data_IF_326856470319
#
_entry.id   IF_326856470319
#
_cell.length_a   1.000
_cell.length_b   1.000
_cell.length_c   1.000
_cell.angle_alpha   90.00
_cell.angle_beta   90.00
_cell.angle_gamma   90.00
#
_symmetry.space_group_name_H-M   'P 1'
#
loop_
_entity.id
_entity.type
_entity.pdbx_description
1 polymer ?
#
# COMPACT_ATOMS: atom_id res chain seq x y z
N UNK A 1 4.35 27.32 -13.78
CA UNK A 1 4.30 25.78 -13.23
C UNK A 1 5.47 25.89 -12.26
N UNK A 2 6.08 26.84 -11.80
CA UNK A 2 7.27 26.60 -10.80
C UNK A 2 6.65 26.95 -8.84
N UNK A 3 5.63 27.42 -8.90
CA UNK A 3 4.88 27.69 -7.41
C UNK A 3 3.91 26.98 -7.40
N UNK A 4 2.95 26.29 -7.85
CA UNK A 4 2.06 25.45 -7.37
C UNK A 4 3.04 24.29 -6.71
N UNK A 5 3.73 23.68 -7.80
CA UNK A 5 4.63 22.83 -6.75
C UNK A 5 5.43 22.55 -5.68
N UNK A 6 5.82 24.14 -5.17
CA UNK A 6 7.11 24.59 -4.33
C UNK A 6 6.77 24.03 -3.13
N UNK A 7 4.99 23.82 -2.36
CA UNK A 7 4.49 23.09 -1.27
C UNK A 7 4.27 21.70 -1.42
N UNK A 8 4.75 21.19 -2.69
CA UNK A 8 4.92 19.12 -2.76
C UNK A 8 6.53 19.04 -2.87
N UNK A 9 6.90 18.43 -1.71
CA UNK A 9 8.30 18.04 -1.82
C UNK A 9 8.30 17.07 -2.53
N UNK A 10 8.33 17.01 -3.84
CA UNK A 10 7.93 16.32 -5.17
C UNK A 10 9.27 16.83 -6.15
N UNK A 11 9.82 15.12 -6.58
CA UNK A 11 11.11 14.90 -6.93
C UNK A 11 10.70 13.69 -7.93
N UNK A 12 11.55 14.02 -9.26
CA UNK A 12 10.99 12.98 -10.57
C UNK A 12 11.86 11.75 -10.16
N UNK A 13 12.47 11.73 -9.25
CA UNK A 13 13.34 10.53 -8.53
C UNK A 13 13.83 10.89 -7.06
N UNK A 14 13.97 9.26 -6.54
CA UNK A 14 13.67 9.38 -4.81
C UNK A 14 15.16 10.16 -4.01
N UNK A 15 16.23 10.34 -5.10
CA UNK A 15 17.23 10.99 -4.69
C UNK A 15 16.63 12.45 -4.58
N UNK A 16 16.24 13.24 -5.66
CA UNK A 16 15.89 14.45 -5.62
C UNK A 16 14.85 15.36 -4.68
N UNK A 17 14.07 13.93 -3.37
CA UNK A 17 13.59 14.16 -2.49
C UNK A 17 14.49 14.16 -1.08
N UNK A 18 15.87 13.39 -1.41
CA UNK A 18 16.78 13.68 -0.37
C UNK A 18 16.84 14.24 0.49
N UNK A 19 17.69 15.82 -0.26
CA UNK A 19 17.53 16.96 0.84
C UNK A 19 16.72 17.84 1.37
N UNK A 20 15.52 17.36 0.59
CA UNK A 20 14.24 18.20 1.23
C UNK A 20 13.70 17.09 2.62
N UNK A 21 13.84 15.80 2.31
CA UNK A 21 13.31 15.01 3.79
C UNK A 21 14.64 15.33 4.65
N UNK A 22 15.46 15.54 4.54
CA UNK A 22 16.69 15.77 5.10
C UNK A 22 16.47 17.43 6.23
N UNK A 23 15.87 17.98 5.53
CA UNK A 23 15.51 19.41 6.39
C UNK A 23 14.73 19.67 6.68
N UNK A 24 13.76 19.41 6.40
CA UNK A 24 12.27 18.80 7.02
C UNK A 24 12.97 18.02 8.27
N UNK A 25 13.26 16.91 8.52
CA UNK A 25 13.84 16.10 9.69
C UNK A 25 14.47 16.54 10.44
N UNK A 26 15.27 17.42 10.23
CA UNK A 26 15.95 18.35 10.97
C UNK A 26 15.40 19.69 11.75
N UNK A 27 14.18 19.43 11.63
CA UNK A 27 12.77 20.39 12.35
C UNK A 27 11.87 19.33 12.57
N UNK A 28 12.28 18.63 12.70
CA UNK A 28 11.72 17.40 13.38
C UNK A 28 9.71 17.42 13.05
N UNK A 29 10.14 17.76 11.52
CA UNK A 29 8.96 17.53 10.40
C UNK A 29 9.00 15.70 9.88
N UNK A 30 8.06 14.83 10.04
CA UNK A 30 8.24 13.51 9.40
C UNK A 30 7.65 13.78 7.94
N UNK A 31 8.59 12.72 7.64
CA UNK A 31 7.98 12.73 5.70
C UNK A 31 6.92 11.25 5.74
N UNK A 32 6.46 11.35 4.25
CA UNK A 32 5.47 9.97 3.69
C UNK A 32 5.66 10.01 2.42
N UNK A 33 6.76 9.83 1.68
CA UNK A 33 6.65 10.08 -0.16
C UNK A 33 5.91 8.75 -0.03
N UNK A 34 5.10 9.24 -1.10
CA UNK A 34 4.58 8.28 -2.13
C UNK A 34 4.49 8.50 -3.71
N UNK A 35 4.52 7.55 -4.19
CA UNK A 35 4.74 7.75 -5.61
C UNK A 35 2.76 7.30 -6.13
N UNK A 36 1.99 8.70 -6.89
CA UNK A 36 1.04 9.22 -7.33
C UNK A 36 0.57 8.44 -8.90
N UNK A 37 0.54 6.63 -8.73
CA UNK A 37 0.07 6.05 -9.91
C UNK A 37 -1.29 5.56 -9.03
N UNK A 38 -1.86 5.75 -9.89
CA UNK A 38 -3.51 4.76 -9.10
C UNK A 38 -4.60 4.88 -10.80
N UNK A 39 -5.48 3.57 -10.29
CA UNK A 39 -6.59 3.61 -11.36
C UNK A 39 -7.32 4.57 -12.43
N UNK A 40 -7.23 4.59 -13.28
CA UNK A 40 -8.36 5.76 -14.21
C UNK A 40 -9.80 5.18 -13.35
N UNK A 41 -10.75 6.31 -13.48
CA UNK A 41 -11.90 6.69 -12.69
C UNK A 41 -12.86 5.38 -13.66
N UNK A 42 -12.47 5.18 -14.80
CA UNK A 42 -12.80 4.12 -16.18
C UNK A 42 -12.60 2.65 -15.82
N UNK A 43 -11.56 2.24 -14.77
CA UNK A 43 -11.29 1.05 -15.19
C UNK A 43 -10.45 0.55 -15.90
N UNK A 44 -9.91 1.63 -16.70
CA UNK A 44 -8.87 1.29 -18.09
C UNK A 44 -7.66 0.77 -17.60
N UNK A 45 -6.86 -0.06 -18.49
CA UNK A 45 -5.92 -1.13 -18.48
C UNK A 45 -4.49 0.10 -18.41
N UNK A 46 -3.33 0.06 -17.86
CA UNK A 46 -2.15 0.55 -17.40
C UNK A 46 -1.55 -0.08 -18.22
N UNK A 47 0.10 0.11 -18.54
CA UNK A 47 1.05 -0.20 -19.02
C UNK A 47 1.41 -1.15 -18.19
N UNK A 48 1.78 -2.65 -18.50
CA UNK A 48 2.61 -3.35 -17.64
C UNK A 48 4.10 -2.77 -17.06
N UNK A 49 4.91 -1.99 -18.40
CA UNK A 49 6.15 -1.44 -18.10
C UNK A 49 6.18 -0.27 -17.41
N UNK A 50 4.91 0.78 -17.31
CA UNK A 50 4.86 1.45 -16.45
C UNK A 50 4.80 1.20 -14.97
N UNK A 51 3.92 0.21 -14.66
CA UNK A 51 3.21 -0.56 -13.68
C UNK A 51 4.63 -1.16 -12.83
N UNK A 52 5.72 -1.88 -13.67
CA UNK A 52 6.91 -2.30 -13.13
C UNK A 52 8.11 -1.15 -12.92
N UNK A 53 7.95 -0.48 -13.08
CA UNK A 53 8.60 1.03 -13.32
C UNK A 53 7.93 1.64 -11.77
N UNK A 54 6.84 1.67 -11.27
CA UNK A 54 6.62 2.11 -10.35
C UNK A 54 6.58 0.88 -9.22
N UNK A 55 6.50 -0.24 -9.34
CA UNK A 55 7.25 -0.68 -8.29
C UNK A 55 8.40 -0.73 -7.75
N UNK A 56 9.51 -0.82 -8.77
CA UNK A 56 10.68 -0.32 -8.93
C UNK A 56 11.19 0.92 -8.13
N UNK A 57 10.32 2.06 -8.64
CA UNK A 57 10.73 2.99 -7.21
C UNK A 57 10.11 3.34 -6.22
N UNK A 58 8.90 2.56 -6.27
CA UNK A 58 8.43 2.13 -4.66
C UNK A 58 9.38 1.48 -3.68
N UNK A 59 10.20 0.30 -3.86
CA UNK A 59 11.43 -0.36 -3.71
C UNK A 59 12.62 0.18 -3.43
N UNK A 60 13.06 1.07 -4.86
CA UNK A 60 14.19 2.36 -4.42
C UNK A 60 13.55 3.13 -3.43
N UNK A 61 12.19 3.83 -2.97
CA UNK A 61 11.96 4.40 -2.17
C UNK A 61 12.17 4.10 -0.49
N UNK A 62 11.48 3.04 -0.67
CA UNK A 62 12.23 1.69 0.59
C UNK A 62 13.32 2.31 1.20
N UNK A 63 14.21 1.70 0.00
CA UNK A 63 15.78 1.56 0.53
C UNK A 63 16.47 2.86 1.09
N UNK A 64 15.71 3.72 0.62
CA UNK A 64 16.37 5.38 0.28
C UNK A 64 16.16 6.00 1.85
N UNK A 65 14.85 5.87 2.18
CA UNK A 65 13.96 5.97 3.24
C UNK A 65 15.17 5.22 4.59
N UNK A 66 14.88 3.82 4.41
CA UNK A 66 15.56 2.76 5.36
C UNK A 66 16.97 3.51 5.78
N UNK A 67 17.79 3.33 4.48
CA UNK A 67 19.08 4.49 4.59
C UNK A 67 19.60 5.61 5.48
N UNK A 68 17.93 6.33 5.36
CA UNK A 68 18.07 8.00 5.97
C UNK A 68 18.11 7.85 7.38
N UNK A 69 17.32 6.52 7.27
CA UNK A 69 16.56 6.51 9.34
C UNK A 69 18.26 6.23 10.15
N UNK A 70 18.54 5.13 9.32
CA UNK A 70 20.17 4.55 9.93
C UNK A 70 20.78 5.58 10.38
N UNK A 71 21.12 7.01 9.66
CA UNK A 71 21.75 8.18 9.70
C UNK A 71 21.38 9.02 11.43
N UNK A 72 19.63 8.81 11.23
CA UNK A 72 19.35 9.97 12.44
C UNK A 72 18.76 9.06 13.58
N UNK A 73 19.16 7.97 13.28
CA UNK A 73 18.95 6.83 14.48
C UNK A 73 19.64 5.85 14.51
N UNK A 74 20.93 5.92 15.04
CA UNK A 74 21.80 4.23 15.06
C UNK A 74 21.65 3.71 15.93
N UNK A 75 20.89 3.74 16.91
CA UNK A 75 20.03 2.14 17.44
C UNK A 75 19.20 1.48 16.66
N UNK A 76 19.44 1.02 16.22
CA UNK A 76 18.49 0.12 15.70
C UNK A 76 17.93 -1.00 16.61
N UNK A 77 17.95 -0.54 17.48
CA UNK A 77 16.94 -1.73 18.59
C UNK A 77 16.22 -0.65 19.43
N UNK A 78 15.99 0.39 18.92
CA UNK A 78 15.03 1.40 19.54
C UNK A 78 14.46 1.64 18.69
N UNK A 79 13.10 0.29 19.52
CA UNK A 79 11.12 0.19 18.97
C UNK A 79 10.66 1.27 19.19
N UNK A 80 10.84 2.27 19.74
CA UNK A 80 10.27 3.23 20.68
C UNK A 80 10.88 4.59 20.06
N UNK A 81 9.40 5.70 19.88
CA UNK A 81 9.76 6.78 19.12
C UNK A 81 9.47 6.90 17.61
N UNK A 82 8.47 7.53 16.88
CA UNK A 82 8.94 7.74 15.69
C UNK A 82 9.62 8.55 14.73
N UNK A 83 10.91 7.85 14.92
CA UNK A 83 12.45 7.98 14.36
C UNK A 83 12.05 7.16 12.83
N UNK A 84 11.29 6.71 12.65
CA UNK A 84 10.85 6.10 11.45
C UNK A 84 10.87 6.83 10.17
N UNK A 85 11.41 6.22 9.24
CA UNK A 85 10.78 6.68 8.18
C UNK A 85 9.74 5.92 7.55
N UNK A 86 8.76 6.60 6.43
CA UNK A 86 7.72 6.10 6.00
C UNK A 86 7.32 6.09 4.66
N UNK A 87 6.59 4.73 4.28
CA UNK A 87 6.35 5.58 2.64
C UNK A 87 5.00 5.05 1.79
N UNK A 88 4.29 5.73 1.54
CA UNK A 88 3.04 5.62 1.20
C UNK A 88 2.60 4.72 0.12
N UNK A 89 2.16 3.46 -0.24
CA UNK A 89 1.43 2.90 -1.55
C UNK A 89 0.14 3.23 -1.58
N UNK A 90 -0.25 2.74 -2.96
CA UNK A 90 -1.50 2.98 -3.49
C UNK A 90 -1.48 1.23 -4.67
N UNK A 91 -2.60 1.00 -4.20
CA UNK A 91 -2.84 -0.39 -4.32
C UNK A 91 -3.22 -0.68 -6.15
N UNK A 92 -3.72 0.59 -6.24
CA UNK A 92 -4.37 0.59 -7.88
C UNK A 92 -3.55 0.91 -9.04
N UNK A 93 -2.38 1.30 -8.06
CA UNK A 93 -0.75 1.85 -9.13
C UNK A 93 0.35 0.73 -9.29
N UNK A 94 -0.39 -0.59 -8.60
CA UNK A 94 0.66 -1.50 -8.55
C UNK A 94 0.20 -3.07 -9.23
N UNK A 95 -0.54 -2.86 -10.26
CA UNK A 95 -1.39 -3.71 -11.16
C UNK A 95 -2.28 -3.01 -12.55
N UNK A 96 -1.56 -4.08 -13.73
CA UNK A 96 -2.32 -3.21 -14.72
C UNK A 96 -3.52 -2.86 -14.99
N UNK A 97 -4.71 -4.43 -14.35
CA UNK A 97 -6.28 -4.69 -14.90
C UNK A 97 -6.63 -3.98 -13.85
N UNK A 98 -6.94 -2.52 -13.38
CA UNK A 98 -8.02 -2.55 -11.92
C UNK A 98 -8.89 -3.27 -12.03
N UNK A 99 -9.27 -3.47 -12.61
CA UNK A 99 -10.90 -4.02 -13.08
C UNK A 99 -11.03 -5.48 -11.82
N UNK A 100 -9.60 -6.03 -12.27
CA UNK A 100 -9.51 -7.38 -10.76
C UNK A 100 -9.68 -7.27 -9.49
N UNK A 101 -9.63 -5.76 -9.06
CA UNK A 101 -10.08 -5.12 -7.98
C UNK A 101 -11.17 -5.07 -7.39
N UNK A 102 -11.37 -5.24 -8.87
CA UNK A 102 -13.26 -4.52 -8.91
C UNK A 102 -14.18 -6.09 -8.36
N UNK A 103 -14.46 -7.09 -9.34
CA UNK A 103 -14.29 -8.14 -9.38
C UNK A 103 -14.33 -9.04 -8.15
N UNK A 104 -13.23 -9.08 -7.73
CA UNK A 104 -12.37 -9.41 -6.43
C UNK A 104 -13.27 -8.67 -5.30
N UNK A 105 -13.75 -7.57 -5.03
CA UNK A 105 -14.25 -6.86 -4.17
C UNK A 105 -15.89 -7.40 -3.68
N UNK A 106 -16.42 -7.07 -5.60
CA UNK A 106 -17.81 -7.94 -5.18
C UNK A 106 -17.97 -9.30 -5.24
N UNK A 107 -16.69 -10.50 -5.04
CA UNK A 107 -17.04 -11.07 -4.80
C UNK A 107 -17.11 -11.50 -3.27
N UNK A 108 -16.10 -10.80 -2.83
CA UNK A 108 -15.99 -10.42 -1.03
C UNK A 108 -17.50 -10.33 -0.61
N UNK A 109 -17.90 -9.34 -0.80
CA UNK A 109 -19.44 -8.81 -1.00
C UNK A 109 -20.13 -9.48 -1.11
N UNK A 110 -20.39 -10.46 -2.01
CA UNK A 110 -21.47 -11.56 -1.74
C UNK A 110 -21.17 -12.62 -1.39
N UNK A 111 -19.80 -13.02 -0.81
CA UNK A 111 -19.49 -13.86 0.12
C UNK A 111 -19.64 -13.65 1.41
N UNK A 112 -19.62 -12.31 2.00
CA UNK A 112 -19.82 -11.70 3.38
C UNK A 112 -22.01 -11.69 3.31
N UNK A 113 -22.19 -11.46 2.69
CA UNK A 113 -23.90 -11.31 2.57
C UNK A 113 -24.69 -12.32 2.25
N UNK A 114 -24.04 -13.43 2.34
CA UNK A 114 -24.28 -14.75 1.79
C UNK A 114 -24.21 -15.42 3.02
N UNK A 115 -23.26 -15.29 4.04
CA UNK A 115 -22.43 -15.48 5.34
C UNK A 115 -23.37 -14.45 6.63
N UNK A 116 -23.95 -13.81 6.10
CA UNK A 116 -25.15 -12.48 7.63
C UNK A 116 -23.68 -11.96 7.93
N UNK A 117 -22.83 -11.39 7.35
CA UNK A 117 -21.47 -10.88 7.64
C UNK A 117 -22.18 -8.96 7.33
N UNK A 118 -21.44 -8.37 8.03
CA UNK A 118 -21.69 -7.10 7.75
C UNK A 118 -23.04 -6.65 7.70
N UNK A 119 -24.45 -6.85 8.22
CA UNK A 119 -25.39 -6.43 8.25
C UNK A 119 -25.27 -4.66 8.87
N UNK A 120 -24.86 -4.75 9.76
CA UNK A 120 -25.16 -3.16 10.47
C UNK A 120 -23.61 -2.59 10.31
N UNK A 121 -23.29 -3.23 9.40
CA UNK A 121 -21.72 -2.48 8.72
C UNK A 121 -21.78 -1.85 7.72
N UNK A 122 -21.54 -0.34 7.83
CA UNK A 122 -21.90 0.42 6.25
C UNK A 122 -20.91 -0.06 5.57
N UNK A 123 -21.20 0.23 3.95
CA UNK A 123 -20.25 -0.23 2.85
C UNK A 123 -19.20 0.50 3.00
N UNK A 124 -17.91 0.32 2.51
CA UNK A 124 -17.69 -1.36 2.35
C UNK A 124 -17.72 -2.53 3.08
N UNK A 125 -17.81 -2.51 4.87
CA UNK A 125 -17.61 -3.42 5.45
C UNK A 125 -16.51 -3.24 6.16
N UNK A 126 -15.84 -3.98 6.68
CA UNK A 126 -14.85 -4.86 7.33
C UNK A 126 -13.83 -5.87 6.56
N UNK A 127 -12.73 -6.08 6.75
CA UNK A 127 -12.14 -7.53 6.46
C UNK A 127 -12.34 -9.05 7.08
N UNK A 128 -12.75 -10.33 6.70
CA UNK A 128 -12.69 -10.84 7.15
C UNK A 128 -12.30 -12.36 6.94
N UNK A 129 -11.82 -13.25 7.69
CA UNK A 129 -11.23 -14.42 7.15
C UNK A 129 -12.09 -15.18 6.44
N UNK A 130 -11.75 -15.46 4.99
CA UNK A 130 -11.85 -16.23 3.70
C UNK A 130 -12.66 -15.08 2.47
N UNK A 131 -11.64 -13.57 2.88
CA UNK A 131 -12.14 -12.56 2.16
C UNK A 131 -10.72 -12.86 0.98
N UNK A 132 -10.03 -13.20 1.53
CA UNK A 132 -9.17 -13.58 -0.25
C UNK A 132 -9.30 -14.57 -0.85
N UNK A 133 -9.75 -15.49 -0.52
CA UNK A 133 -10.11 -16.39 -1.05
C UNK A 133 -11.38 -16.50 -1.81
N UNK A 134 -12.20 -15.79 -1.09
CA UNK A 134 -13.65 -15.06 -2.03
C UNK A 134 -13.32 -14.26 -2.90
N UNK A 135 -11.92 -13.45 -2.91
CA UNK A 135 -11.67 -12.45 -3.93
C UNK A 135 -10.93 -12.84 -5.21
N UNK A 136 -10.33 -14.60 -5.07
CA UNK A 136 -9.58 -15.59 -6.56
C UNK A 136 -10.79 -16.08 -6.83
N UNK A 137 -11.66 -16.88 -5.79
CA UNK A 137 -12.58 -17.77 -6.35
C UNK A 137 -14.06 -17.91 -6.47
N UNK A 138 -14.14 -16.25 -5.83
CA UNK A 138 -15.64 -16.24 -6.17
C UNK A 138 -16.32 -15.79 -7.50
N UNK A 139 -18.03 -15.66 -7.69
CA UNK A 139 -18.53 -15.51 -8.84
C UNK A 139 -18.11 -14.36 -9.10
N UNK A 140 -17.52 -14.65 -10.98
CA UNK A 140 -17.51 -13.44 -11.66
C UNK A 140 -16.07 -13.38 -11.48
N UNK A 141 -15.02 -13.50 -10.64
CA UNK A 141 -13.87 -13.77 -11.00
C UNK A 141 -13.26 -14.24 -11.88
N UNK A 142 -12.83 -13.66 -13.35
CA UNK A 142 -12.35 -14.62 -13.93
C UNK A 142 -10.74 -15.18 -14.02
N UNK A 143 -9.76 -15.68 -14.67
CA UNK A 143 -8.72 -16.47 -14.31
C UNK A 143 -7.93 -15.22 -14.44
N UNK A 144 -7.89 -14.10 -15.43
CA UNK A 144 -7.26 -13.12 -15.63
C UNK A 144 -6.78 -12.23 -14.43
N UNK A 145 -8.42 -12.00 -13.46
CA UNK A 145 -8.44 -11.12 -12.21
C UNK A 145 -7.40 -12.03 -11.48
N UNK A 146 -7.63 -13.48 -11.41
CA UNK A 146 -7.33 -14.33 -10.17
C UNK A 146 -5.57 -14.30 -10.62
N UNK A 147 -4.98 -14.11 -11.84
CA UNK A 147 -3.65 -13.81 -12.20
C UNK A 147 -3.37 -12.51 -11.61
N UNK A 148 -3.99 -11.32 -11.74
CA UNK A 148 -3.51 -9.96 -11.59
C UNK A 148 -3.78 -9.99 -10.13
N UNK A 149 -4.38 -10.91 -9.13
CA UNK A 149 -4.60 -10.64 -7.66
C UNK A 149 -3.38 -11.42 -7.13
N UNK A 150 -2.75 -12.44 -7.84
CA UNK A 150 -1.91 -13.20 -7.22
C UNK A 150 -0.68 -12.66 -7.46
N UNK A 151 -0.49 -11.78 -8.50
CA UNK A 151 0.43 -11.11 -9.18
C UNK A 151 0.88 -9.16 -8.00
N UNK A 152 -0.30 -9.34 -7.56
CA UNK A 152 -0.29 -7.90 -7.17
C UNK A 152 0.14 -8.36 -5.28
N UNK A 153 -0.65 -9.59 -5.11
CA UNK A 153 -0.10 -10.01 -3.73
C UNK A 153 1.57 -10.81 -3.46
N UNK A 154 1.96 -10.98 -4.34
CA UNK A 154 3.51 -11.48 -4.52
C UNK A 154 4.07 -10.08 -4.08
N UNK A 155 3.77 -9.23 -5.28
CA UNK A 155 4.19 -7.68 -5.11
C UNK A 155 4.19 -6.85 -3.75
N UNK A 156 3.12 -7.06 -2.96
CA UNK A 156 3.09 -6.65 -2.19
C UNK A 156 4.01 -7.29 -1.10
N UNK A 157 3.87 -8.44 -1.01
CA UNK A 157 5.25 -9.16 -0.24
C UNK A 157 6.23 -8.79 -0.33
N UNK A 158 6.57 -8.67 -1.29
CA UNK A 158 7.98 -8.19 -1.90
C UNK A 158 8.10 -6.46 -1.01
N UNK A 159 7.01 -5.86 -1.16
CA UNK A 159 7.38 -4.40 -0.84
C UNK A 159 7.41 -4.53 1.22
N UNK A 160 6.48 -5.55 1.62
CA UNK A 160 6.63 -5.40 2.90
C UNK A 160 7.45 -6.31 3.66
N UNK A 161 8.24 -7.07 3.19
CA UNK A 161 9.45 -7.52 2.96
C UNK A 161 10.48 -6.79 3.19
N UNK A 162 10.78 -6.13 2.27
CA UNK A 162 11.85 -5.05 1.94
C UNK A 162 11.66 -3.89 3.04
N UNK A 163 10.65 -3.44 3.34
CA UNK A 163 10.11 -2.26 4.42
C UNK A 163 10.41 -3.18 6.11
N UNK A 164 10.19 -4.42 6.02
CA UNK A 164 10.45 -5.06 7.04
C UNK A 164 12.04 -4.87 7.28
N UNK A 165 12.58 -5.29 6.54
CA UNK A 165 14.12 -5.33 6.53
C UNK A 165 15.06 -4.02 6.69
N UNK A 166 14.58 -2.81 5.97
CA UNK A 166 14.77 -1.65 6.58
C UNK A 166 14.70 -0.73 7.89
N UNK A 167 13.33 -1.60 8.34
CA UNK A 167 12.61 -0.90 9.72
C UNK A 167 11.90 0.13 8.96
N UNK A 168 11.24 0.36 7.76
CA UNK A 168 10.53 1.31 7.06
C UNK A 168 8.95 0.74 7.30
N UNK A 169 8.01 1.80 7.50
CA UNK A 169 6.60 1.71 7.70
C UNK A 169 6.09 1.98 6.16
N UNK A 170 5.53 1.39 5.58
CA UNK A 170 4.36 1.40 4.77
C UNK A 170 2.68 2.00 4.97
N UNK A 171 2.22 2.59 4.43
CA UNK A 171 1.14 3.04 4.37
C UNK A 171 -0.04 2.90 3.54
N UNK A 172 -0.76 1.50 3.69
CA UNK A 172 -1.37 1.37 2.53
C UNK A 172 -2.63 2.01 2.16
N UNK A 173 -2.97 2.94 1.53
CA UNK A 173 -4.04 4.15 1.33
C UNK A 173 -5.25 3.33 0.70
N UNK A 174 -6.47 3.69 1.15
CA UNK A 174 -7.89 3.80 1.44
C UNK A 174 -7.93 4.53 0.19
N UNK A 175 -8.20 3.46 -1.42
CA UNK A 175 -8.81 4.07 -2.32
C UNK A 175 -10.42 4.48 -2.72
N UNK A 176 -10.59 3.96 -3.85
CA UNK A 176 -11.94 3.99 -4.27
C UNK A 176 -12.75 2.78 -3.11
N UNK A 177 -14.42 3.11 -3.18
CA UNK A 177 -14.36 2.41 -2.34
C UNK A 177 -15.03 0.61 -2.49
N UNK A 178 -15.27 0.66 -4.11
CA UNK A 178 -15.34 -0.41 -5.01
C UNK A 178 -13.88 -1.16 -5.12
N UNK A 179 -13.24 -0.95 -4.90
CA UNK A 179 -11.74 -1.53 -4.62
C UNK A 179 -11.69 -2.00 -3.08
N UNK A 180 -12.40 -1.44 -2.00
CA UNK A 180 -11.91 -1.25 -1.16
C UNK A 180 -11.90 -2.59 0.26
N UNK A 181 -12.91 -3.91 -0.63
CA UNK A 181 -12.98 -4.62 0.17
C UNK A 181 -11.65 -6.06 -0.11
N UNK A 182 -11.09 -5.47 -1.26
CA UNK A 182 -9.74 -6.54 -1.54
C UNK A 182 -8.51 -6.06 -1.53
N UNK A 183 -8.37 -4.52 -1.16
CA UNK A 183 -7.42 -3.53 -0.83
C UNK A 183 -7.44 -4.07 0.80
N UNK A 184 -8.33 -4.03 1.75
CA UNK A 184 -8.20 -4.19 3.01
C UNK A 184 -8.10 -5.47 3.50
N UNK A 185 -8.88 -6.59 2.80
CA UNK A 185 -8.19 -8.26 2.62
C UNK A 185 -6.71 -8.49 2.92
N UNK A 186 -6.68 -7.54 1.50
CA UNK A 186 -4.99 -8.18 1.88
C UNK A 186 -4.08 -7.13 2.70
N UNK A 187 -4.59 -5.91 3.00
CA UNK A 187 -3.83 -5.19 4.11
C UNK A 187 -3.78 -5.97 5.03
N UNK A 188 -5.64 -6.17 5.43
CA UNK A 188 -5.08 -7.11 6.91
C UNK A 188 -4.35 -8.57 6.92
N UNK A 189 -4.27 -9.30 5.94
CA UNK A 189 -3.19 -10.22 5.75
C UNK A 189 -1.64 -9.94 5.86
N UNK A 190 -1.45 -9.08 5.26
CA UNK A 190 0.00 -8.53 5.46
C UNK A 190 0.46 -7.87 6.97
N UNK A 191 -0.89 -6.59 7.15
CA UNK A 191 -0.41 -6.61 9.02
C UNK A 191 -0.43 -7.82 10.09
N UNK A 192 -1.43 -8.78 9.36
CA UNK A 192 -1.14 -10.24 10.49
C UNK A 192 0.35 -10.75 10.22
N UNK A 193 0.85 -11.08 8.88
CA UNK A 193 2.25 -11.51 8.75
C UNK A 193 3.29 -10.72 9.09
N UNK A 194 3.12 -9.25 8.82
CA UNK A 194 4.59 -8.65 9.15
C UNK A 194 4.40 -7.80 10.48
N UNK A 195 3.43 -7.88 11.21
CA UNK A 195 3.00 -6.71 12.40
C UNK A 195 2.94 -7.64 13.80
N UNK A 196 4.17 -8.09 14.14
CA UNK A 196 4.29 -9.58 15.22
C UNK A 196 4.30 -8.61 16.53
N UNK A 197 4.12 -8.80 17.80
CA UNK A 197 3.91 -8.28 18.72
C UNK A 197 5.24 -7.51 19.56
N UNK A 198 6.16 -8.40 19.63
CA UNK A 198 7.48 -8.10 19.32
C UNK A 198 8.67 -6.92 18.81
N UNK A 199 7.96 -7.15 17.58
CA UNK A 199 8.47 -6.18 16.08
C UNK A 199 7.52 -4.84 16.20
N UNK A 200 8.59 -4.28 15.41
CA UNK A 200 7.75 -2.48 14.81
C UNK A 200 6.21 -3.24 13.79
N UNK A 201 5.44 -2.31 13.88
CA UNK A 201 4.49 -2.58 12.96
C UNK A 201 5.44 -2.12 11.60
N UNK A 202 5.02 -2.62 10.60
CA UNK A 202 5.29 -2.32 9.15
C UNK A 202 4.31 -1.96 8.36
N UNK A 203 2.88 -2.44 8.43
CA UNK A 203 2.16 -2.40 7.62
C UNK A 203 0.97 -1.64 8.13
N UNK A 204 0.69 -0.34 7.71
CA UNK A 204 -0.17 0.09 8.71
C UNK A 204 -1.37 0.32 7.13
N UNK A 205 -2.99 0.01 7.86
CA UNK A 205 -3.76 0.93 6.73
C UNK A 205 -4.22 2.23 7.04
N UNK A 206 -4.84 3.06 5.95
CA UNK A 206 -5.33 4.06 6.15
C UNK A 206 -7.23 3.60 6.04
N UNK A 207 -7.72 4.71 6.50
CA UNK A 207 -9.25 4.70 6.65
C UNK A 207 -10.01 6.21 5.92
N UNK A 208 -10.92 5.66 5.59
CA UNK A 208 -11.81 6.93 4.73
C UNK A 208 -13.04 7.28 5.96
N UNK A 209 -13.28 8.62 5.97
CA UNK A 209 -13.98 8.85 7.67
C UNK A 209 -14.90 9.50 7.39
#
# INVERSE_FOLDING_TARGET
MKIFFNQSPGGEKTENCIPKIQYLRNRQIGTLPGYNIEAELDGSSKDPALISKHTQLVLESIDAQGQLAKQYCPDASAYSGDNRCWVRIKITGLLPHPVALYHGSNAILRTRGERGLDLDVPYPGLPHDGDWEAALNGREVTELDRQQLLSLRATMESIASKARDNNVRIVIDAEQSWYQPVIDSLTDELMQKYNTLDGPATCIASFQA
#
